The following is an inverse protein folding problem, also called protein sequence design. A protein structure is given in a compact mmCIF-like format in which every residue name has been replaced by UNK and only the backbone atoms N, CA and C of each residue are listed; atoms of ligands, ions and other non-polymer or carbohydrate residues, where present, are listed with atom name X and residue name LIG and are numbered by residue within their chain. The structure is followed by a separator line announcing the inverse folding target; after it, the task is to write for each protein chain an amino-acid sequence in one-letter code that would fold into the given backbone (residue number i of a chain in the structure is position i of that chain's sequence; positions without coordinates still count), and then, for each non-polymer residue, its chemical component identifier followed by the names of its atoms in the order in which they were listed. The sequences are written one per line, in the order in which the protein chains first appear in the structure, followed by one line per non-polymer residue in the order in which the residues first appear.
data_IF_372976988816
#
_entry.id   IF_372976988816
#
_cell.length_a   1.000
_cell.length_b   1.000
_cell.length_c   1.000
_cell.angle_alpha   90.00
_cell.angle_beta   90.00
_cell.angle_gamma   90.00
#
_symmetry.space_group_name_H-M   'P 1'
#
loop_
_entity.id
_entity.type
_entity.pdbx_description
1 polymer ?
#
# COMPACT_ATOMS: atom_id res chain seq x y z
N UNK A 1 -16.91 -28.66 -29.39
CA UNK A 1 -17.80 -28.43 -28.55
C UNK A 1 -16.60 -27.84 -27.46
N UNK A 2 -16.44 -27.00 -27.46
CA UNK A 2 -15.28 -25.87 -26.70
C UNK A 2 -16.02 -25.30 -25.92
N UNK A 3 -15.74 -25.51 -24.46
CA UNK A 3 -16.45 -25.44 -23.21
C UNK A 3 -15.97 -23.68 -23.07
N UNK A 4 -17.22 -23.27 -22.83
CA UNK A 4 -17.38 -21.88 -22.08
C UNK A 4 -16.55 -21.39 -21.24
N UNK A 5 -16.00 -19.78 -21.89
CA UNK A 5 -15.52 -19.18 -21.11
C UNK A 5 -16.17 -19.30 -19.78
N UNK A 6 -15.22 -18.96 -18.34
CA UNK A 6 -15.60 -19.34 -17.11
C UNK A 6 -16.57 -17.89 -16.60
N UNK A 7 -18.09 -17.46 -16.63
CA UNK A 7 -18.51 -16.41 -16.74
C UNK A 7 -18.50 -16.25 -15.25
N UNK A 8 -17.69 -15.55 -14.53
CA UNK A 8 -17.79 -15.56 -12.87
C UNK A 8 -17.89 -13.89 -13.15
N UNK A 9 -18.70 -13.59 -12.59
CA UNK A 9 -19.35 -11.87 -12.91
C UNK A 9 -18.49 -11.31 -11.94
N UNK A 10 -17.31 -12.02 -10.55
CA UNK A 10 -16.62 -11.26 -9.63
C UNK A 10 -15.61 -12.17 -9.75
N UNK A 11 -14.31 -11.52 -9.28
CA UNK A 11 -12.96 -11.89 -9.21
C UNK A 11 -12.94 -12.48 -7.74
N UNK A 12 -13.74 -11.48 -6.91
CA UNK A 12 -13.84 -12.61 -5.25
C UNK A 12 -14.83 -12.15 -5.13
N UNK A 13 -15.84 -12.85 -5.09
CA UNK A 13 -17.67 -12.69 -4.89
C UNK A 13 -17.02 -12.26 -3.32
N UNK A 14 -16.76 -13.03 -2.79
CA UNK A 14 -17.22 -13.01 -1.46
C UNK A 14 -16.76 -11.62 -0.71
N UNK A 15 -15.62 -10.90 -1.24
CA UNK A 15 -15.09 -9.46 -1.02
C UNK A 15 -16.45 -8.52 -1.77
N UNK A 16 -16.85 -9.01 -3.24
CA UNK A 16 -17.38 -7.94 -3.99
C UNK A 16 -18.93 -8.15 -3.38
N UNK A 17 -19.40 -8.69 -3.27
CA UNK A 17 -20.95 -8.68 -2.79
C UNK A 17 -20.91 -9.01 -1.01
N UNK A 18 -20.48 -8.59 -0.16
CA UNK A 18 -20.40 -8.64 1.08
C UNK A 18 -21.48 -7.56 1.53
N UNK A 19 -21.94 -7.67 2.92
CA UNK A 19 -22.57 -6.06 3.30
C UNK A 19 -22.13 -5.44 3.27
N UNK A 20 -22.56 -4.09 3.72
CA UNK A 20 -22.15 -3.00 4.38
C UNK A 20 -21.43 -2.71 5.57
N UNK A 21 -22.01 -3.32 6.07
CA UNK A 21 -21.45 -3.54 7.47
C UNK A 21 -20.12 -4.47 7.45
N UNK A 22 -19.86 -5.53 6.59
CA UNK A 22 -19.03 -5.92 6.60
C UNK A 22 -17.75 -5.56 6.01
N UNK A 23 -18.06 -4.57 4.75
CA UNK A 23 -16.71 -3.89 4.37
C UNK A 23 -16.87 -2.67 5.36
N UNK A 24 -17.81 -1.92 6.33
CA UNK A 24 -17.24 -1.08 7.41
C UNK A 24 -16.01 -1.78 8.34
N UNK A 25 -16.76 -3.34 9.30
CA UNK A 25 -15.90 -3.67 10.03
C UNK A 25 -14.39 -4.64 9.50
N UNK A 26 -14.53 -4.60 7.80
CA UNK A 26 -13.16 -4.77 7.27
C UNK A 26 -12.48 -3.63 7.18
N UNK A 27 -13.04 -2.98 6.52
CA UNK A 27 -12.16 -1.56 6.09
C UNK A 27 -11.42 -0.73 8.12
N UNK A 28 -11.87 -1.28 9.11
CA UNK A 28 -11.70 -0.56 10.32
C UNK A 28 -10.60 -1.72 10.67
N UNK A 29 -10.85 -3.01 10.81
CA UNK A 29 -10.04 -3.86 10.93
C UNK A 29 -8.75 -3.52 10.00
N UNK A 30 -8.47 -3.27 8.64
CA UNK A 30 -7.47 -2.96 8.33
C UNK A 30 -6.35 -1.73 8.42
N UNK A 31 -7.32 -0.65 8.72
CA UNK A 31 -7.37 0.73 9.24
C UNK A 31 -6.27 0.74 10.41
N UNK A 32 -6.52 0.20 11.58
CA UNK A 32 -5.68 -0.16 12.89
C UNK A 32 -4.28 -1.03 12.35
N UNK A 33 -4.64 -2.26 11.68
CA UNK A 33 -3.24 -2.49 11.20
C UNK A 33 -2.43 -1.92 10.98
N UNK A 34 -2.77 -1.03 9.63
CA UNK A 34 -1.90 -0.26 8.79
C UNK A 34 -1.67 0.92 9.63
N UNK A 35 -2.38 1.71 10.37
CA UNK A 35 -1.50 2.61 11.39
C UNK A 35 -0.66 2.20 12.31
N UNK A 36 -1.28 0.92 12.78
CA UNK A 36 -0.14 0.17 14.03
C UNK A 36 1.26 0.02 13.06
N UNK A 37 1.21 -1.35 11.83
CA UNK A 37 2.60 -1.01 11.40
C UNK A 37 3.42 -0.14 11.02
N UNK A 38 2.77 1.12 10.43
CA UNK A 38 3.05 2.42 10.18
C UNK A 38 4.00 2.97 11.02
N UNK A 39 3.08 3.06 12.87
CA UNK A 39 3.81 3.60 13.34
C UNK A 39 4.69 2.79 14.08
N UNK A 40 5.17 1.14 13.80
CA UNK A 40 6.22 0.25 14.73
C UNK A 40 7.46 0.56 13.95
N UNK A 41 7.05 0.35 12.51
CA UNK A 41 7.74 0.07 11.51
C UNK A 41 9.09 1.53 10.88
N UNK A 42 8.09 2.54 10.64
CA UNK A 42 8.64 3.70 10.39
C UNK A 42 8.85 5.01 11.16
N UNK A 43 10.22 4.96 11.23
CA UNK A 43 10.38 6.42 12.43
C UNK A 43 9.68 7.45 11.60
N UNK A 44 9.46 7.96 10.45
CA UNK A 44 8.91 9.23 9.91
C UNK A 44 7.59 8.94 10.55
N UNK A 45 6.47 8.39 10.34
CA UNK A 45 5.17 7.97 10.83
C UNK A 45 4.61 8.28 12.59
N UNK A 46 5.80 7.48 12.99
CA UNK A 46 6.35 7.63 14.70
C UNK A 46 6.37 9.04 15.06
N UNK A 47 7.18 9.94 14.56
CA UNK A 47 7.53 10.99 14.80
C UNK A 47 6.12 11.60 14.63
N UNK A 48 5.65 11.74 13.31
CA UNK A 48 4.69 12.69 12.92
C UNK A 48 3.29 12.30 13.59
N UNK A 49 3.17 11.20 14.31
CA UNK A 49 1.86 10.71 14.92
C UNK A 49 2.00 11.41 16.78
N UNK A 50 3.60 10.99 17.38
CA UNK A 50 3.96 11.46 18.03
C UNK A 50 3.71 13.77 18.61
N UNK A 51 4.23 14.06 17.45
CA UNK A 51 4.06 15.36 17.65
C UNK A 51 2.40 15.68 17.09
N UNK A 52 1.35 15.06 16.71
CA UNK A 52 0.19 14.94 16.52
C UNK A 52 -0.84 14.95 17.29
N UNK A 53 0.24 14.04 18.29
CA UNK A 53 -0.92 13.48 19.68
C UNK A 53 -1.86 12.40 19.59
N UNK A 54 -1.86 11.44 18.26
CA UNK A 54 -2.69 10.48 18.44
C UNK A 54 -2.02 9.09 18.17
N UNK A 55 -2.53 8.11 18.59
CA UNK A 55 -2.20 6.36 18.79
C UNK A 55 -3.06 5.85 18.13
N UNK A 56 -2.39 4.53 17.42
CA UNK A 56 -2.85 3.39 16.38
C UNK A 56 -4.04 2.50 17.45
N UNK A 57 -4.33 2.59 18.77
CA UNK A 57 -5.44 2.81 19.44
C UNK A 57 -6.05 3.37 19.98
N UNK A 58 -6.11 4.87 19.48
CA UNK A 58 -7.83 5.73 19.35
C UNK A 58 -8.34 5.60 18.23
N UNK A 59 -8.04 4.93 17.49
CA UNK A 59 -9.07 4.22 15.99
C UNK A 59 -10.07 3.17 16.69
N UNK A 60 -11.64 3.91 16.74
CA UNK A 60 -12.61 3.19 17.22
C UNK A 60 -13.58 3.23 15.91
N UNK A 61 -13.34 3.92 14.96
CA UNK A 61 -13.97 4.57 14.07
C UNK A 61 -13.45 4.44 12.28
N UNK A 62 -13.69 4.67 11.53
CA UNK A 62 -13.14 5.38 10.30
C UNK A 62 -12.66 6.59 10.10
N UNK A 63 -13.76 7.29 10.51
CA UNK A 63 -13.98 8.75 11.22
C UNK A 63 -12.46 9.28 11.87
N UNK A 64 -11.97 8.40 12.40
CA UNK A 64 -10.96 8.49 13.20
C UNK A 64 -9.67 9.34 13.12
N UNK A 65 -9.23 8.43 11.69
CA UNK A 65 -8.40 8.68 10.55
C UNK A 65 -8.29 10.12 10.22
N UNK A 66 -9.30 11.22 10.70
CA UNK A 66 -8.99 12.78 10.61
C UNK A 66 -8.01 13.36 11.96
N UNK A 67 -7.81 13.01 12.63
CA UNK A 67 -7.10 13.32 13.52
C UNK A 67 -5.52 13.10 13.25
N UNK A 68 -5.33 12.01 12.62
CA UNK A 68 -4.18 11.76 11.88
C UNK A 68 -3.66 12.85 10.90
N UNK A 69 -2.15 13.02 11.15
CA UNK A 69 -1.49 14.24 9.87
C UNK A 69 -1.46 13.74 8.37
N UNK A 70 -1.81 14.37 7.46
CA UNK A 70 -1.23 13.90 5.61
C UNK A 70 -0.10 14.06 5.80
N UNK A 71 0.28 13.19 4.62
CA UNK A 71 1.63 13.10 4.01
C UNK A 71 1.43 13.32 2.58
N UNK A 72 2.61 14.74 2.31
CA UNK A 72 2.02 15.12 0.65
C UNK A 72 3.17 14.95 -0.09
N UNK A 73 3.05 14.71 -1.33
CA UNK A 73 4.28 14.35 -2.03
C UNK A 73 5.59 15.10 -2.19
N UNK A 74 5.37 16.64 -1.47
CA UNK A 74 6.77 17.04 -1.32
C UNK A 74 7.42 16.06 0.32
N UNK A 75 6.69 16.10 0.98
CA UNK A 75 7.45 15.22 2.48
C UNK A 75 7.76 14.10 1.75
N UNK A 76 6.64 13.17 1.23
CA UNK A 76 7.69 11.65 0.81
C UNK A 76 9.31 11.82 -0.09
N UNK A 77 9.31 13.04 -1.08
CA UNK A 77 10.27 13.09 -1.58
C UNK A 77 11.29 13.94 -0.43
N UNK A 78 11.01 14.13 0.52
CA UNK A 78 12.32 15.09 1.13
C UNK A 78 12.64 13.95 2.29
N UNK A 79 11.65 13.29 3.09
CA UNK A 79 11.97 12.14 3.68
C UNK A 79 12.84 11.02 2.90
N UNK A 80 12.83 10.34 1.67
CA UNK A 80 13.28 9.65 0.68
C UNK A 80 14.97 10.15 0.49
N UNK A 81 14.86 11.25 0.24
CA UNK A 81 16.34 12.21 0.13
C UNK A 81 17.23 12.22 1.58
N UNK A 82 16.39 12.15 2.49
CA UNK A 82 16.92 12.49 3.83
C UNK A 82 17.90 11.33 4.49
N UNK A 83 17.19 10.44 4.02
CA UNK A 83 17.03 8.64 4.52
C UNK A 83 17.58 7.70 3.33
N UNK A 84 18.53 7.22 3.13
CA UNK A 84 18.70 6.52 1.25
C UNK A 84 18.68 5.23 1.44
N UNK A 85 18.39 3.88 0.98
CA UNK A 85 17.63 4.69 -0.22
C UNK A 85 16.54 4.98 -0.15
N UNK A 86 15.32 4.24 0.40
CA UNK A 86 13.93 4.74 0.57
C UNK A 86 13.39 5.47 1.34
N UNK A 87 14.09 6.27 2.27
CA UNK A 87 13.64 7.04 2.78
C UNK A 87 13.67 6.55 4.44
N UNK A 88 12.72 7.17 5.69
CA UNK A 88 12.51 6.64 6.61
C UNK A 88 10.45 6.43 6.95
N UNK A 89 10.26 6.44 5.70
CA UNK A 89 8.59 6.23 5.67
C UNK A 89 8.86 4.90 5.64
N UNK A 90 9.51 3.95 5.05
CA UNK A 90 9.93 2.91 4.73
C UNK A 90 9.08 1.97 5.99
N UNK A 91 8.09 1.04 6.17
CA UNK A 91 7.86 0.60 7.52
C UNK A 91 8.75 -1.18 7.99
N UNK A 92 9.17 -1.41 6.77
CA UNK A 92 9.66 -3.37 7.01
C UNK A 92 11.17 -2.36 6.34
N UNK A 93 12.42 -3.74 6.58
CA UNK A 93 14.01 -3.34 6.80
C UNK A 93 13.59 -3.56 4.59
N UNK A 94 14.95 -3.12 4.45
CA UNK A 94 15.24 -3.25 2.89
C UNK A 94 15.53 -4.52 2.13
N UNK A 95 15.96 -5.40 3.36
CA UNK A 95 15.92 -7.02 2.83
C UNK A 95 14.70 -7.86 2.29
N UNK A 96 13.97 -7.39 3.01
CA UNK A 96 12.25 -7.50 2.50
C UNK A 96 12.01 -6.60 1.33
N UNK A 97 12.48 -5.80 0.52
CA UNK A 97 11.80 -5.29 -0.24
C UNK A 97 12.24 -5.98 -1.92
N UNK A 98 11.46 -6.66 -2.84
CA UNK A 98 11.63 -7.37 -3.96
C UNK A 98 11.62 -6.47 -4.97
N UNK A 99 10.44 -5.49 -5.01
CA UNK A 99 10.67 -4.95 -6.14
C UNK A 99 10.57 -3.43 -6.06
N UNK A 100 10.83 -2.35 -6.68
CA UNK A 100 10.93 -0.89 -6.82
C UNK A 100 10.12 -0.72 -7.84
N UNK A 101 9.02 0.36 -7.90
CA UNK A 101 8.03 0.75 -9.11
C UNK A 101 8.73 2.22 -8.63
N UNK A 102 9.52 3.17 -9.90
CA UNK A 102 9.87 4.15 -9.73
C UNK A 102 9.30 5.61 -10.97
N UNK A 103 8.34 6.69 -10.46
CA UNK A 103 7.85 7.70 -11.20
C UNK A 103 9.32 7.94 -11.59
N UNK A 104 8.90 8.47 -12.88
CA UNK A 104 9.97 9.41 -13.97
C UNK A 104 10.79 11.26 -13.10
N UNK A 105 9.64 11.17 -12.32
CA UNK A 105 9.30 12.20 -11.76
C UNK A 105 10.21 13.41 -12.94
N UNK A 106 8.58 13.90 -13.08
CA UNK A 106 8.76 15.80 -13.64
C UNK A 106 9.51 16.68 -13.43
N UNK A 107 10.45 16.62 -12.42
CA UNK A 107 11.06 18.14 -11.58
C UNK A 107 12.51 16.99 -11.09
N UNK A 108 12.90 16.24 -12.08
CA UNK A 108 14.27 15.24 -11.85
C UNK A 108 14.95 14.49 -10.87
N UNK A 109 14.09 14.81 -9.29
CA UNK A 109 14.19 13.27 -8.35
C UNK A 109 13.03 12.69 -8.47
N UNK A 110 13.23 11.45 -8.82
CA UNK A 110 12.75 10.21 -9.08
C UNK A 110 11.37 9.87 -7.43
N UNK A 111 10.53 9.73 -7.66
CA UNK A 111 9.79 8.91 -6.18
C UNK A 111 9.84 7.28 -6.26
N UNK A 112 10.71 6.58 -5.21
CA UNK A 112 10.57 5.51 -5.21
C UNK A 112 9.22 4.74 -4.95
N UNK A 113 8.96 3.59 -5.21
CA UNK A 113 8.12 2.87 -4.36
C UNK A 113 8.46 1.39 -4.34
N UNK A 114 8.83 0.79 -2.89
CA UNK A 114 9.33 -0.60 -2.73
C UNK A 114 8.25 -1.58 -2.78
N UNK A 115 8.19 -2.41 -2.86
CA UNK A 115 7.14 -3.19 -2.63
C UNK A 115 8.21 -4.81 -1.86
N UNK A 116 7.47 -5.46 -0.97
CA UNK A 116 7.52 -6.46 -0.25
C UNK A 116 7.30 -7.63 -0.97
N UNK A 117 7.67 -8.74 -1.22
CA UNK A 117 7.09 -10.28 -1.83
C UNK A 117 5.78 -9.98 -1.60
N UNK A 118 4.76 -9.90 -0.42
CA UNK A 118 3.43 -9.60 0.10
C UNK A 118 2.83 -8.30 -0.93
N UNK A 119 3.38 -7.06 -0.74
CA UNK A 119 2.78 -5.98 -1.64
C UNK A 119 2.83 -6.60 -2.97
N UNK A 120 4.06 -6.90 -3.39
CA UNK A 120 3.98 -7.36 -5.37
C UNK A 120 2.70 -8.32 -5.66
N UNK A 121 2.60 -9.85 -4.25
CA UNK A 121 1.88 -10.81 -5.23
C UNK A 121 0.63 -10.03 -4.54
N UNK A 122 0.01 -8.97 -4.15
CA UNK A 122 -1.03 -8.11 -4.00
C UNK A 122 -1.40 -7.39 -5.04
N UNK A 123 -0.42 -7.32 -5.26
CA UNK A 123 -0.37 -5.78 -6.76
C UNK A 123 -0.66 -7.02 -7.63
N UNK A 124 -0.59 -8.23 -7.87
CA UNK A 124 -0.39 -8.91 -9.36
C UNK A 124 -1.76 -9.61 -9.55
N UNK A 125 -2.48 -9.80 -7.78
CA UNK A 125 -3.54 -10.49 -8.14
C UNK A 125 -4.58 -9.40 -8.17
N UNK A 126 -4.32 -8.15 -7.64
CA UNK A 126 -5.73 -7.13 -8.37
C UNK A 126 -5.57 -6.77 -9.76
N UNK A 127 -3.96 -7.04 -10.38
CA UNK A 127 -4.17 -6.33 -11.66
C UNK A 127 -4.61 -7.13 -12.84
N UNK A 128 -4.64 -8.89 -11.96
CA UNK A 128 -5.29 -10.10 -12.45
C UNK A 128 -6.96 -10.17 -13.11
N UNK A 129 -7.66 -9.25 -11.63
CA UNK A 129 -9.08 -9.74 -11.78
C UNK A 129 -9.39 -8.00 -12.29
N UNK A 130 -8.51 -7.03 -12.68
CA UNK A 130 -9.03 -5.76 -13.18
C UNK A 130 -8.78 -6.16 -14.85
N UNK A 131 -8.15 -7.04 -15.37
CA UNK A 131 -7.77 -7.25 -16.91
C UNK A 131 -8.60 -8.55 -17.46
N UNK A 132 -9.03 -9.60 -16.11
CA UNK A 132 -9.35 -10.83 -16.96
C UNK A 132 -8.58 -11.52 -17.79
N UNK A 133 -6.85 -11.25 -18.09
CA UNK A 133 -5.88 -11.38 -18.79
C UNK A 133 -5.07 -11.86 -17.99
N UNK A 134 -4.13 -13.27 -18.47
CA UNK A 134 -3.21 -13.83 -17.30
C UNK A 134 -1.85 -13.59 -17.93
N UNK A 135 -1.84 -12.24 -18.76
CA UNK A 135 -0.36 -11.87 -19.03
C UNK A 135 0.10 -10.29 -18.48
N UNK A 136 -0.75 -9.67 -18.35
CA UNK A 136 -0.26 -8.22 -17.85
C UNK A 136 0.71 -8.05 -16.63
N UNK A 137 2.00 -8.47 -16.55
CA UNK A 137 3.25 -8.81 -15.68
C UNK A 137 4.25 -8.08 -16.22
N UNK A 138 4.55 -7.31 -17.92
CA UNK A 138 5.64 -6.85 -18.18
C UNK A 138 5.29 -5.22 -18.36
N UNK A 139 5.64 -4.43 -17.48
CA UNK A 139 6.15 -2.84 -17.36
C UNK A 139 6.57 -2.52 -16.21
N UNK A 140 7.62 -2.11 -17.19
CA UNK A 140 8.85 -1.62 -16.15
C UNK A 140 9.13 -1.86 -14.67
N UNK A 141 10.03 -2.89 -14.50
CA UNK A 141 10.59 -3.67 -13.49
C UNK A 141 12.08 -3.26 -13.52
N UNK A 142 12.53 -2.22 -12.52
CA UNK A 142 14.07 -2.39 -11.85
C UNK A 142 13.61 -3.44 -11.00
N UNK A 143 14.61 -4.85 -11.54
CA UNK A 143 14.49 -5.75 -10.30
C UNK A 143 16.04 -5.42 -9.77
N UNK A 144 15.53 -5.53 -8.28
CA UNK A 144 16.52 -5.20 -7.11
C UNK A 144 17.55 -6.89 -7.14
N UNK A 145 18.86 -7.06 -7.66
CA UNK A 145 19.11 -8.54 -7.21
C UNK A 145 20.19 -8.31 -6.04
#
# INVERSE_FOLDING_TARGET
MTTTSDERPYWDAKLETQSRADWDALKLSLLQKHVAHATAGSPAYRAAFDAAKVSPDQIKSLDDIRRFPFIDKRSLRDRQLAVPPFGDLVAVPERDIVYISASSGSTGVPTASPFTQSDFDGWIDMRRGSSGRPECGQAIATYIR
#
